data_IF_685799975285
#
_entry.id   IF_685799975285
#
_cell.length_a   1.000
_cell.length_b   1.000
_cell.length_c   1.000
_cell.angle_alpha   90.00
_cell.angle_beta   90.00
_cell.angle_gamma   90.00
#
_symmetry.space_group_name_H-M   'P 1'
#
loop_
_entity.id
_entity.type
_entity.pdbx_description
1 polymer ?
2 non-polymer ?
3 water ?
#
# COMPACT_ATOMS: atom_id res chain seq x y z
N UNK A 11 -12.14 16.26 -1.09
CA UNK A 11 -12.59 17.19 0.00
C UNK A 11 -11.40 17.84 0.69
N UNK A 12 -10.52 17.02 1.25
CA UNK A 12 -9.15 17.43 1.57
C UNK A 12 -8.17 16.75 0.61
N UNK A 13 -8.71 16.14 -0.44
CA UNK A 13 -7.89 15.46 -1.44
C UNK A 13 -7.30 16.47 -2.42
N UNK A 14 -7.82 17.70 -2.37
CA UNK A 14 -7.31 18.81 -3.16
C UNK A 14 -6.26 19.64 -2.40
N UNK A 15 -5.92 19.22 -1.18
CA UNK A 15 -4.80 19.81 -0.45
C UNK A 15 -3.50 19.76 -1.29
N UNK A 16 -2.85 20.92 -1.48
CA UNK A 16 -1.63 21.03 -2.29
C UNK A 16 -0.43 20.21 -1.80
N UNK A 17 -0.30 19.98 -0.49
CA UNK A 17 0.72 19.07 0.06
C UNK A 17 0.73 17.65 -0.56
N UNK A 18 -0.43 17.18 -1.00
CA UNK A 18 -0.57 15.87 -1.66
C UNK A 18 0.23 15.75 -2.98
N UNK A 19 0.44 16.87 -3.67
CA UNK A 19 1.01 16.85 -5.02
C UNK A 19 2.45 16.31 -5.09
N UNK A 20 3.35 16.91 -4.31
CA UNK A 20 4.76 16.51 -4.28
C UNK A 20 4.94 15.02 -3.93
N UNK A 21 4.22 14.55 -2.89
CA UNK A 21 4.23 13.14 -2.46
C UNK A 21 3.88 12.19 -3.60
N UNK A 22 2.83 12.54 -4.34
CA UNK A 22 2.34 11.73 -5.46
C UNK A 22 3.29 11.72 -6.67
N UNK A 23 3.97 12.84 -6.94
CA UNK A 23 4.96 12.91 -8.03
C UNK A 23 6.16 11.96 -7.81
N UNK A 24 6.67 11.95 -6.59
CA UNK A 24 7.79 11.09 -6.24
C UNK A 24 7.42 9.60 -6.35
N UNK A 25 6.22 9.23 -5.90
CA UNK A 25 5.75 7.83 -5.98
C UNK A 25 5.55 7.38 -7.42
N UNK A 26 4.90 8.22 -8.24
CA UNK A 26 4.75 8.04 -9.70
C UNK A 26 6.07 7.79 -10.41
N UNK A 27 7.08 8.63 -10.15
CA UNK A 27 8.38 8.46 -10.82
C UNK A 27 9.11 7.16 -10.39
N UNK A 28 8.89 6.73 -9.14
CA UNK A 28 9.42 5.46 -8.63
C UNK A 28 8.76 4.23 -9.27
N UNK A 29 7.44 4.28 -9.47
CA UNK A 29 6.71 3.19 -10.18
C UNK A 29 6.98 3.13 -11.70
N UNK A 30 7.40 4.26 -12.29
CA UNK A 30 7.71 4.37 -13.73
C UNK A 30 9.06 3.69 -14.09
N UNK A 31 9.06 2.37 -14.23
CA UNK A 31 10.29 1.58 -14.44
C UNK A 31 11.20 2.08 -15.59
N UNK A 32 10.65 2.24 -16.80
CA UNK A 32 11.45 2.65 -17.97
C UNK A 32 11.72 4.17 -18.12
N UNK A 33 11.26 4.96 -17.15
CA UNK A 33 11.54 6.39 -17.13
C UNK A 33 10.96 7.27 -18.24
N UNK A 34 10.00 6.77 -19.01
CA UNK A 34 9.42 7.57 -20.11
C UNK A 34 8.36 8.64 -19.71
N UNK A 35 8.14 8.85 -18.41
CA UNK A 35 7.16 9.83 -17.97
C UNK A 35 5.68 9.42 -18.06
N UNK A 36 5.39 8.14 -18.35
CA UNK A 36 4.02 7.59 -18.27
C UNK A 36 4.00 6.21 -17.61
N UNK A 37 2.91 5.88 -16.90
CA UNK A 37 2.78 4.57 -16.25
C UNK A 37 1.67 3.68 -16.80
N UNK A 38 1.90 2.37 -16.70
CA UNK A 38 0.94 1.33 -17.06
C UNK A 38 0.67 0.44 -15.85
N UNK A 39 -0.43 -0.30 -15.89
CA UNK A 39 -0.72 -1.31 -14.88
C UNK A 39 0.37 -2.40 -14.82
N UNK A 40 1.02 -2.69 -15.95
CA UNK A 40 2.19 -3.61 -16.00
C UNK A 40 3.33 -3.22 -15.04
N UNK A 41 3.75 -1.96 -15.12
CA UNK A 41 4.79 -1.37 -14.26
C UNK A 41 4.38 -1.33 -12.78
N UNK A 42 3.13 -0.95 -12.49
CA UNK A 42 2.61 -0.89 -11.10
C UNK A 42 2.59 -2.25 -10.36
N UNK A 43 2.07 -3.29 -11.01
CA UNK A 43 1.99 -4.63 -10.40
C UNK A 43 3.39 -5.19 -10.12
N UNK A 44 4.32 -5.01 -11.05
CA UNK A 44 5.68 -5.45 -10.83
C UNK A 44 6.32 -4.85 -9.56
N UNK A 45 6.26 -3.52 -9.43
CA UNK A 45 6.84 -2.79 -8.29
C UNK A 45 6.09 -2.88 -6.94
N UNK A 46 4.76 -2.88 -6.99
CA UNK A 46 3.92 -2.85 -5.79
C UNK A 46 3.36 -4.20 -5.34
N UNK A 47 3.57 -5.27 -6.14
CA UNK A 47 3.02 -6.61 -5.81
C UNK A 47 4.02 -7.77 -5.99
N UNK A 48 4.61 -7.89 -7.19
CA UNK A 48 5.52 -9.02 -7.48
C UNK A 48 6.72 -9.05 -6.53
N UNK A 49 7.35 -7.89 -6.33
CA UNK A 49 8.54 -7.72 -5.48
C UNK A 49 8.28 -8.07 -4.00
N UNK A 50 7.24 -7.48 -3.39
CA UNK A 50 6.95 -7.77 -1.97
C UNK A 50 6.62 -9.24 -1.73
N UNK A 51 5.77 -9.84 -2.57
CA UNK A 51 5.35 -11.22 -2.34
C UNK A 51 6.51 -12.24 -2.45
N UNK A 52 7.47 -11.96 -3.34
CA UNK A 52 8.67 -12.80 -3.50
C UNK A 52 9.61 -12.65 -2.30
N UNK A 53 9.86 -11.40 -1.91
CA UNK A 53 10.66 -11.09 -0.73
C UNK A 53 10.21 -11.79 0.55
N UNK A 54 8.89 -11.82 0.79
CA UNK A 54 8.33 -12.43 1.99
C UNK A 54 8.00 -13.91 1.84
N UNK A 55 8.43 -14.50 0.72
CA UNK A 55 8.23 -15.94 0.46
C UNK A 55 6.79 -16.40 0.64
N UNK A 56 5.84 -15.60 0.14
CA UNK A 56 4.42 -15.95 0.16
C UNK A 56 4.15 -17.20 -0.69
N UNK A 57 3.02 -17.87 -0.47
CA UNK A 57 2.61 -19.02 -1.30
C UNK A 57 1.92 -18.53 -2.59
N UNK A 58 1.76 -19.39 -3.61
CA UNK A 58 1.05 -18.97 -4.83
C UNK A 58 -0.36 -18.44 -4.57
N UNK A 59 -1.12 -19.10 -3.71
CA UNK A 59 -2.49 -18.65 -3.41
C UNK A 59 -2.52 -17.27 -2.71
N UNK A 60 -1.63 -17.07 -1.74
CA UNK A 60 -1.45 -15.76 -1.09
C UNK A 60 -1.05 -14.65 -2.07
N UNK A 61 -0.10 -14.96 -2.97
CA UNK A 61 0.38 -14.03 -4.01
C UNK A 61 -0.74 -13.60 -4.96
N UNK A 62 -1.56 -14.57 -5.36
CA UNK A 62 -2.67 -14.35 -6.28
C UNK A 62 -3.77 -13.45 -5.68
N UNK A 63 -4.08 -13.66 -4.39
CA UNK A 63 -5.02 -12.80 -3.65
C UNK A 63 -4.53 -11.33 -3.56
N UNK A 64 -3.25 -11.14 -3.18
CA UNK A 64 -2.62 -9.81 -3.16
C UNK A 64 -2.69 -9.11 -4.52
N UNK A 65 -2.37 -9.83 -5.60
CA UNK A 65 -2.38 -9.25 -6.96
C UNK A 65 -3.79 -8.79 -7.34
N UNK A 66 -4.80 -9.57 -6.96
CA UNK A 66 -6.21 -9.21 -7.27
C UNK A 66 -6.58 -7.86 -6.60
N UNK A 67 -6.16 -7.68 -5.35
CA UNK A 67 -6.46 -6.45 -4.61
C UNK A 67 -5.75 -5.22 -5.21
N UNK A 68 -4.50 -5.39 -5.65
CA UNK A 68 -3.72 -4.31 -6.27
C UNK A 68 -4.32 -3.89 -7.63
N UNK A 69 -4.70 -4.87 -8.46
CA UNK A 69 -5.38 -4.60 -9.75
C UNK A 69 -6.71 -3.83 -9.55
N UNK A 70 -7.47 -4.19 -8.52
CA UNK A 70 -8.76 -3.54 -8.22
C UNK A 70 -8.61 -2.07 -7.84
N UNK A 71 -7.67 -1.76 -6.94
CA UNK A 71 -7.39 -0.38 -6.54
C UNK A 71 -6.96 0.55 -7.69
N UNK A 72 -6.00 0.12 -8.50
CA UNK A 72 -5.49 0.95 -9.59
C UNK A 72 -6.40 1.06 -10.83
N UNK A 73 -7.19 0.02 -11.11
CA UNK A 73 -8.27 0.13 -12.11
C UNK A 73 -9.30 1.19 -11.67
N UNK A 74 -9.58 1.28 -10.37
CA UNK A 74 -10.45 2.35 -9.88
C UNK A 74 -9.89 3.75 -10.08
N UNK A 75 -8.55 3.87 -10.19
CA UNK A 75 -7.87 5.14 -10.51
C UNK A 75 -7.83 5.43 -12.02
N UNK A 76 -8.28 4.48 -12.85
CA UNK A 76 -8.26 4.60 -14.31
C UNK A 76 -7.20 3.81 -15.09
N UNK A 77 -6.39 2.99 -14.40
CA UNK A 77 -5.29 2.23 -15.02
C UNK A 77 -5.77 0.93 -15.71
N UNK A 78 -5.00 0.43 -16.68
CA UNK A 78 -5.27 -0.87 -17.35
C UNK A 78 -3.96 -1.41 -17.94
N UNK A 79 -3.86 -2.74 -18.11
CA UNK A 79 -2.67 -3.33 -18.75
C UNK A 79 -2.49 -2.76 -20.16
N UNK A 80 -1.25 -2.44 -20.52
CA UNK A 80 -0.94 -1.93 -21.85
C UNK A 80 -1.43 -0.52 -22.17
N UNK A 81 -1.84 0.24 -21.15
CA UNK A 81 -2.32 1.63 -21.32
C UNK A 81 -1.43 2.69 -20.61
N UNK A 82 -0.84 3.59 -21.39
CA UNK A 82 0.09 4.60 -20.85
C UNK A 82 -0.62 5.88 -20.43
N UNK A 83 -0.43 6.28 -19.17
CA UNK A 83 -1.07 7.48 -18.60
C UNK A 83 -0.03 8.39 -17.92
N UNK A 84 -0.08 9.70 -18.22
CA UNK A 84 0.82 10.71 -17.61
C UNK A 84 0.34 11.23 -16.24
N UNK A 85 1.20 11.96 -15.51
CA UNK A 85 0.89 12.41 -14.14
C UNK A 85 -0.45 13.16 -13.93
N UNK A 86 -0.74 14.21 -14.72
CA UNK A 86 -1.99 14.98 -14.53
C UNK A 86 -3.25 14.11 -14.58
N UNK A 87 -3.34 13.21 -15.56
CA UNK A 87 -4.46 12.26 -15.66
C UNK A 87 -4.49 11.22 -14.52
N UNK A 88 -3.31 10.78 -14.06
CA UNK A 88 -3.24 9.86 -12.92
C UNK A 88 -3.80 10.51 -11.64
N UNK A 89 -3.31 11.71 -11.32
CA UNK A 89 -3.76 12.44 -10.13
C UNK A 89 -5.30 12.67 -10.08
N UNK A 90 -5.90 13.04 -11.22
CA UNK A 90 -7.35 13.25 -11.30
C UNK A 90 -8.15 11.95 -11.01
N UNK A 91 -7.70 10.83 -11.58
CA UNK A 91 -8.26 9.51 -11.30
C UNK A 91 -8.24 9.11 -9.83
N UNK A 92 -7.09 9.27 -9.16
CA UNK A 92 -6.97 9.05 -7.71
C UNK A 92 -7.94 9.90 -6.85
N UNK A 93 -8.04 11.20 -7.14
CA UNK A 93 -9.02 12.10 -6.49
C UNK A 93 -10.47 11.60 -6.58
N UNK A 94 -10.88 11.22 -7.79
CA UNK A 94 -12.20 10.66 -8.07
C UNK A 94 -12.43 9.41 -7.22
N UNK A 95 -11.46 8.49 -7.23
CA UNK A 95 -11.57 7.24 -6.48
C UNK A 95 -11.63 7.45 -4.96
N UNK A 96 -10.80 8.36 -4.46
CA UNK A 96 -10.72 8.64 -3.02
C UNK A 96 -12.04 9.20 -2.46
N UNK A 97 -12.71 10.02 -3.26
CA UNK A 97 -14.02 10.58 -2.95
C UNK A 97 -15.11 9.49 -2.86
N UNK A 98 -15.21 8.65 -3.89
CA UNK A 98 -16.22 7.60 -3.91
C UNK A 98 -15.98 6.51 -2.84
N UNK A 99 -14.71 6.28 -2.49
CA UNK A 99 -14.37 5.35 -1.41
C UNK A 99 -14.68 5.91 0.00
N UNK A 100 -14.55 7.22 0.19
CA UNK A 100 -15.04 7.90 1.41
C UNK A 100 -16.54 7.69 1.68
N UNK A 101 -17.36 7.76 0.63
CA UNK A 101 -18.80 7.51 0.72
C UNK A 101 -19.14 6.04 1.07
N UNK A 102 -18.43 5.10 0.45
CA UNK A 102 -18.57 3.68 0.82
C UNK A 102 -18.29 3.44 2.31
N UNK A 103 -17.19 4.00 2.82
CA UNK A 103 -16.85 3.92 4.25
C UNK A 103 -18.00 4.37 5.17
N UNK A 104 -18.63 5.49 4.80
CA UNK A 104 -19.79 6.05 5.51
C UNK A 104 -21.02 5.15 5.51
N UNK A 105 -21.22 4.39 4.42
CA UNK A 105 -22.38 3.48 4.29
C UNK A 105 -22.17 2.09 4.93
N UNK A 106 -21.14 1.95 5.76
CA UNK A 106 -20.82 0.67 6.37
C UNK A 106 -20.61 -0.47 5.35
N UNK A 107 -19.96 -0.14 4.23
CA UNK A 107 -19.53 -1.14 3.26
C UNK A 107 -18.02 -1.42 3.42
N UNK A 108 -17.56 -2.59 2.98
CA UNK A 108 -16.12 -2.86 2.87
C UNK A 108 -15.47 -2.03 1.73
N UNK A 109 -14.30 -1.45 2.00
CA UNK A 109 -13.57 -0.63 1.02
C UNK A 109 -12.42 -1.42 0.36
N UNK A 110 -11.95 -0.92 -0.78
CA UNK A 110 -10.77 -1.47 -1.48
C UNK A 110 -9.47 -1.50 -0.64
N UNK A 111 -9.26 -0.48 0.19
CA UNK A 111 -8.10 -0.45 1.12
C UNK A 111 -8.20 -1.53 2.24
N UNK A 112 -9.39 -1.72 2.81
CA UNK A 112 -9.60 -2.77 3.83
C UNK A 112 -9.32 -4.17 3.26
N UNK A 113 -9.83 -4.43 2.05
CA UNK A 113 -9.62 -5.71 1.38
C UNK A 113 -8.12 -5.98 1.05
N UNK A 114 -7.43 -4.96 0.54
CA UNK A 114 -5.97 -5.01 0.33
C UNK A 114 -5.23 -5.22 1.69
N UNK A 115 -5.67 -4.49 2.72
CA UNK A 115 -5.18 -4.68 4.10
C UNK A 115 -5.20 -6.11 4.67
N UNK A 116 -6.29 -6.85 4.45
CA UNK A 116 -6.41 -8.26 4.88
C UNK A 116 -5.41 -9.19 4.17
N UNK A 117 -5.21 -8.97 2.87
CA UNK A 117 -4.27 -9.78 2.07
C UNK A 117 -2.80 -9.64 2.52
N UNK A 118 -2.38 -8.40 2.77
CA UNK A 118 -1.08 -8.09 3.37
C UNK A 118 -0.90 -8.73 4.77
N UNK A 119 -1.89 -8.58 5.64
CA UNK A 119 -1.87 -9.13 7.01
C UNK A 119 -1.59 -10.66 7.04
N UNK A 120 -2.29 -11.41 6.18
CA UNK A 120 -2.12 -12.87 6.08
C UNK A 120 -0.68 -13.29 5.76
N UNK A 121 0.01 -12.51 4.92
CA UNK A 121 1.40 -12.82 4.54
C UNK A 121 2.42 -12.60 5.67
N UNK A 122 2.29 -11.48 6.38
CA UNK A 122 3.17 -11.13 7.50
C UNK A 122 3.00 -12.05 8.74
N UNK A 123 1.81 -12.62 8.92
CA UNK A 123 1.47 -13.44 10.10
C UNK A 123 1.88 -14.90 9.88
N UNK A 124 3.19 -15.16 9.96
CA UNK A 124 3.78 -16.47 9.63
C UNK A 124 3.31 -17.64 10.50
N UNK A 125 3.26 -17.47 11.82
CA UNK A 125 2.59 -18.48 12.66
C UNK A 125 1.10 -18.29 12.45
N UNK A 126 0.25 -18.77 13.34
CA UNK A 126 -1.17 -18.57 13.09
C UNK A 126 -1.86 -17.61 14.04
N UNK A 127 -1.09 -16.68 14.61
CA UNK A 127 -1.49 -15.98 15.84
C UNK A 127 -2.56 -14.89 15.71
N UNK A 128 -2.66 -14.25 14.55
CA UNK A 128 -3.66 -13.21 14.37
C UNK A 128 -3.21 -11.83 14.81
N UNK A 129 -1.92 -11.71 15.15
CA UNK A 129 -1.29 -10.42 15.48
C UNK A 129 0.12 -10.42 14.84
N UNK A 130 0.66 -9.23 14.57
CA UNK A 130 2.03 -9.09 14.05
C UNK A 130 2.99 -8.63 15.15
N UNK A 131 4.05 -9.41 15.35
CA UNK A 131 5.12 -9.08 16.30
C UNK A 131 6.37 -8.54 15.60
N UNK A 132 7.32 -8.07 16.41
CA UNK A 132 8.50 -7.36 15.92
C UNK A 132 9.35 -8.17 14.94
N UNK A 133 9.52 -9.46 15.21
CA UNK A 133 10.30 -10.35 14.35
C UNK A 133 9.65 -10.53 12.98
N UNK A 134 8.32 -10.64 12.95
CA UNK A 134 7.56 -10.76 11.71
C UNK A 134 7.60 -9.47 10.87
N UNK A 135 7.47 -8.33 11.55
CA UNK A 135 7.47 -7.00 10.92
C UNK A 135 8.79 -6.68 10.20
N UNK A 136 9.91 -7.03 10.84
CA UNK A 136 11.27 -6.76 10.33
C UNK A 136 11.62 -7.51 9.05
N UNK A 137 10.83 -8.53 8.71
CA UNK A 137 11.09 -9.38 7.56
C UNK A 137 11.09 -8.65 6.21
N UNK A 138 10.34 -7.55 6.12
CA UNK A 138 10.28 -6.74 4.90
C UNK A 138 11.00 -5.41 5.13
N UNK A 139 11.83 -5.01 4.16
CA UNK A 139 12.65 -3.81 4.28
C UNK A 139 12.09 -2.52 3.71
N UNK A 140 10.77 -2.48 3.47
CA UNK A 140 10.03 -1.35 2.85
C UNK A 140 10.33 -1.12 1.35
N UNK A 141 9.48 -0.35 0.65
CA UNK A 141 9.67 -0.18 -0.81
C UNK A 141 11.01 0.45 -1.22
N UNK A 142 11.46 1.48 -0.49
CA UNK A 142 12.73 2.12 -0.81
C UNK A 142 13.90 1.14 -0.62
N UNK A 143 13.70 0.14 0.25
CA UNK A 143 14.52 -1.06 0.28
C UNK A 143 15.94 -0.90 0.77
N UNK A 144 16.15 0.07 1.66
CA UNK A 144 17.46 0.31 2.25
C UNK A 144 17.30 0.37 3.76
N UNK A 145 18.05 -0.48 4.45
CA UNK A 145 17.86 -0.72 5.88
C UNK A 145 18.61 0.30 6.73
N UNK A 146 17.91 0.89 7.69
CA UNK A 146 18.53 1.74 8.72
C UNK A 146 19.11 0.87 9.85
N UNK A 147 19.55 1.49 10.95
CA UNK A 147 20.07 0.76 12.11
C UNK A 147 18.98 -0.08 12.78
N UNK A 148 19.40 -1.13 13.49
CA UNK A 148 18.48 -1.98 14.26
C UNK A 148 17.68 -1.18 15.30
N UNK A 149 18.22 -0.03 15.70
CA UNK A 149 17.65 0.77 16.79
C UNK A 149 16.55 1.73 16.33
N UNK A 150 16.70 2.27 15.12
CA UNK A 150 15.66 3.10 14.52
C UNK A 150 14.44 2.22 14.16
N UNK A 151 14.72 1.02 13.66
CA UNK A 151 13.71 0.00 13.37
C UNK A 151 12.77 -0.27 14.55
N UNK A 152 13.36 -0.57 15.70
CA UNK A 152 12.59 -0.95 16.89
C UNK A 152 11.75 0.18 17.51
N UNK A 153 12.17 1.43 17.29
CA UNK A 153 11.43 2.60 17.77
C UNK A 153 10.26 2.95 16.83
N UNK A 154 10.47 2.76 15.53
CA UNK A 154 9.41 2.90 14.54
C UNK A 154 8.26 1.94 14.84
N UNK A 155 8.59 0.71 15.22
CA UNK A 155 7.59 -0.30 15.63
C UNK A 155 6.75 0.15 16.82
N UNK A 156 7.42 0.65 17.86
CA UNK A 156 6.76 1.13 19.07
C UNK A 156 5.82 2.29 18.77
N UNK A 157 6.22 3.13 17.81
CA UNK A 157 5.40 4.27 17.39
C UNK A 157 4.12 3.82 16.67
N UNK A 158 4.24 2.81 15.81
CA UNK A 158 3.09 2.24 15.07
C UNK A 158 2.09 1.50 15.97
N UNK A 159 2.59 0.88 17.03
CA UNK A 159 1.76 0.18 18.01
C UNK A 159 1.06 1.23 18.88
N UNK A 160 -0.12 1.66 18.44
CA UNK A 160 -0.83 2.82 19.03
C UNK A 160 -1.15 2.65 20.52
N UNK A 161 -2.02 1.69 20.86
CA UNK A 161 -2.13 1.22 22.24
C UNK A 161 -0.82 0.50 22.55
N UNK A 162 -0.58 0.07 23.77
CA UNK A 162 0.74 -0.50 24.07
C UNK A 162 0.73 -2.02 24.23
N UNK A 163 -0.09 -2.67 23.41
CA UNK A 163 -0.37 -4.10 23.52
C UNK A 163 0.81 -5.03 23.25
N UNK A 164 1.91 -4.49 22.71
CA UNK A 164 3.08 -5.30 22.36
C UNK A 164 3.08 -5.91 20.96
N UNK A 165 2.01 -5.70 20.20
CA UNK A 165 1.87 -6.25 18.84
C UNK A 165 0.92 -5.41 17.96
N UNK A 166 0.77 -5.78 16.68
CA UNK A 166 -0.13 -5.03 15.78
C UNK A 166 -1.40 -5.76 15.34
N UNK A 167 -2.54 -5.09 15.45
CA UNK A 167 -3.77 -5.62 14.85
C UNK A 167 -3.91 -5.11 13.41
N UNK A 168 -5.06 -5.41 12.79
CA UNK A 168 -5.30 -5.08 11.38
C UNK A 168 -5.40 -3.58 11.11
N UNK A 169 -6.08 -2.85 11.99
CA UNK A 169 -6.21 -1.40 11.83
C UNK A 169 -4.83 -0.71 11.94
N UNK A 170 -4.01 -1.16 12.89
CA UNK A 170 -2.66 -0.60 13.08
C UNK A 170 -1.70 -0.91 11.92
N UNK A 171 -1.69 -2.17 11.47
CA UNK A 171 -0.84 -2.59 10.35
C UNK A 171 -1.24 -1.82 9.09
N UNK A 172 -2.55 -1.74 8.82
CA UNK A 172 -3.05 -1.09 7.60
C UNK A 172 -2.66 0.38 7.53
N UNK A 173 -2.81 1.10 8.64
CA UNK A 173 -2.43 2.53 8.69
C UNK A 173 -0.94 2.81 8.39
N UNK A 174 -0.03 1.99 8.91
CA UNK A 174 1.41 2.14 8.64
C UNK A 174 1.79 1.71 7.21
N UNK A 175 1.23 0.59 6.76
CA UNK A 175 1.63 -0.05 5.49
C UNK A 175 1.00 0.61 4.25
N UNK A 176 -0.28 0.99 4.35
CA UNK A 176 -1.02 1.57 3.20
C UNK A 176 -1.58 2.99 3.42
N UNK A 177 -1.27 3.59 4.58
CA UNK A 177 -1.69 4.95 4.92
C UNK A 177 -1.43 6.01 3.85
N UNK A 178 -0.34 5.83 3.10
CA UNK A 178 0.04 6.74 2.00
C UNK A 178 -1.09 7.08 1.03
N UNK A 179 -1.95 6.09 0.73
CA UNK A 179 -3.01 6.25 -0.26
C UNK A 179 -4.30 6.93 0.23
N UNK A 180 -4.49 7.09 1.54
CA UNK A 180 -5.74 7.68 2.04
C UNK A 180 -5.63 8.79 3.09
N UNK A 181 -4.47 8.95 3.72
CA UNK A 181 -4.33 9.92 4.81
C UNK A 181 -2.99 10.68 4.83
N UNK A 182 -3.09 11.99 5.01
CA UNK A 182 -1.95 12.93 4.91
C UNK A 182 -1.04 12.95 6.14
N UNK A 183 -1.62 12.87 7.33
CA UNK A 183 -0.83 12.95 8.57
C UNK A 183 -0.94 11.73 9.49
X LIG B 1 -1.28 -2.83 19.32
X LIG C 1 6.80 4.11 -18.09
X LIG D 1 2.04 -13.66 14.31
#
# INVERSE_FOLDING_TARGET
>A
MSSKYAVKLKTDFDNPRWIKRHKHMFDFLDINGNGKITLDEIVSKASDDICAKLEATPEQTKRHQVCVEAFFRGCGMEYGKEIAFPQFLDGWKQLATSELKKWARNEPTLIREWGDAVFDIFDKDGSGTITLDEWKAYGKISGISPSQEDCEATFRHCDLDDSGDLDVDEMTRQHLGFWYTLDPEADGLYGNGVP
>B hetero
1 CA CA
>C hetero
1 CA CA
>D hetero
1 CA CA
#
